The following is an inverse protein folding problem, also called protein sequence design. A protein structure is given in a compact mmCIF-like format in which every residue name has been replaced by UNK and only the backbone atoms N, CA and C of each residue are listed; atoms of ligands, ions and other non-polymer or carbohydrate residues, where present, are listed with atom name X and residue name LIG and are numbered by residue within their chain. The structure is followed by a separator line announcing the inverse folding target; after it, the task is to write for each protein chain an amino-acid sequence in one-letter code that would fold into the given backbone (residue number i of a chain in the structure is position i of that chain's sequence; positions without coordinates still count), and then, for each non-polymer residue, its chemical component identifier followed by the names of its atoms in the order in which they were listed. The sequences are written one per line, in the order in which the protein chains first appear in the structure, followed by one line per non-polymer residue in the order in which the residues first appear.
data_IF_148070670042
#
_entry.id   IF_148070670042
#
_cell.length_a   1.000
_cell.length_b   1.000
_cell.length_c   1.000
_cell.angle_alpha   90.00
_cell.angle_beta   90.00
_cell.angle_gamma   90.00
#
_symmetry.space_group_name_H-M   'P 1'
#
loop_
_entity.id
_entity.type
_entity.pdbx_description
1 polymer ?
#
# COMPACT_ATOMS: atom_id res chain seq x y z
N UNK A 1 26.16 7.39 -39.24
CA UNK A 1 24.65 7.76 -39.10
C UNK A 1 24.34 8.96 -37.77
N UNK A 2 23.20 9.85 -38.08
CA UNK A 2 23.69 10.59 -36.91
C UNK A 2 21.99 10.52 -36.82
N UNK A 3 21.58 10.43 -35.52
CA UNK A 3 20.48 10.36 -35.18
C UNK A 3 19.24 11.54 -35.14
N UNK A 4 19.82 12.88 -35.52
CA UNK A 4 19.31 14.02 -36.01
C UNK A 4 18.48 13.42 -37.02
N UNK A 5 19.31 12.90 -38.22
CA UNK A 5 19.12 12.65 -39.31
C UNK A 5 17.78 11.41 -39.81
N UNK A 6 17.72 10.58 -38.76
CA UNK A 6 16.65 9.76 -38.47
C UNK A 6 15.65 10.35 -37.82
N UNK A 7 16.01 11.00 -37.08
CA UNK A 7 14.82 11.80 -36.10
C UNK A 7 13.91 12.70 -37.10
N UNK A 8 14.54 13.46 -38.46
CA UNK A 8 14.12 14.03 -39.32
C UNK A 8 13.44 13.27 -40.73
N UNK A 9 13.40 12.11 -40.97
CA UNK A 9 13.78 11.01 -41.97
C UNK A 9 12.45 11.19 -42.45
N UNK A 10 11.68 11.12 -43.97
CA UNK A 10 10.59 11.03 -44.16
C UNK A 10 10.01 9.33 -43.86
N UNK A 11 10.47 7.95 -43.44
CA UNK A 11 10.44 7.13 -43.57
C UNK A 11 10.00 7.33 -41.96
N UNK A 12 10.36 7.65 -40.78
CA UNK A 12 10.65 7.60 -39.74
C UNK A 12 8.45 8.39 -39.55
N UNK A 13 8.81 9.57 -40.28
CA UNK A 13 7.09 10.31 -40.19
C UNK A 13 6.30 9.44 -40.84
N UNK A 14 6.75 8.17 -41.86
CA UNK A 14 5.69 7.12 -41.88
C UNK A 14 5.30 6.66 -41.58
N UNK A 15 6.20 5.92 -39.96
CA UNK A 15 6.13 5.03 -39.03
C UNK A 15 5.33 5.28 -38.32
N UNK A 16 5.20 6.66 -38.52
CA UNK A 16 4.67 7.64 -36.74
C UNK A 16 3.31 7.99 -37.32
N UNK A 17 3.27 8.42 -38.25
CA UNK A 17 1.74 8.49 -38.96
C UNK A 17 0.92 6.99 -39.42
N UNK A 18 2.11 5.77 -39.31
CA UNK A 18 0.72 3.90 -38.95
C UNK A 18 0.47 4.04 -38.09
N UNK A 19 1.53 3.89 -37.17
CA UNK A 19 1.59 3.95 -35.46
C UNK A 19 0.17 5.15 -34.79
N UNK A 20 0.29 6.25 -35.07
CA UNK A 20 -1.32 6.95 -35.11
C UNK A 20 -2.32 6.62 -35.55
N UNK A 21 -2.01 5.69 -36.84
CA UNK A 21 -3.35 5.28 -37.15
C UNK A 21 -3.83 3.95 -36.50
N UNK A 22 -3.20 2.77 -36.08
CA UNK A 22 -2.93 2.09 -35.21
C UNK A 22 -3.87 2.39 -33.90
N UNK A 23 -3.37 3.39 -33.43
CA UNK A 23 -3.79 4.05 -32.16
C UNK A 23 -5.41 4.35 -32.04
N UNK A 24 -5.16 5.10 -32.90
CA UNK A 24 -6.95 5.55 -33.06
C UNK A 24 -7.87 4.61 -33.75
N UNK A 25 -7.39 3.26 -34.14
CA UNK A 25 -8.29 2.52 -34.53
C UNK A 25 -8.59 1.51 -33.21
N UNK A 26 -7.68 1.28 -32.29
CA UNK A 26 -7.86 0.50 -31.49
C UNK A 26 -8.55 0.94 -30.00
N UNK A 27 -8.62 2.14 -30.26
CA UNK A 27 -9.51 3.40 -29.18
C UNK A 27 -9.13 3.50 -27.78
N UNK A 28 -7.71 3.12 -27.11
CA UNK A 28 -6.93 2.55 -26.13
C UNK A 28 -7.34 4.14 -25.21
N UNK A 29 -8.14 3.77 -23.92
CA UNK A 29 -8.15 5.11 -23.07
C UNK A 29 -6.49 6.16 -22.94
N UNK A 30 -6.91 7.02 -22.93
CA UNK A 30 -5.67 7.67 -23.29
C UNK A 30 -5.51 9.10 -22.14
N UNK A 31 -4.51 9.34 -21.53
CA UNK A 31 -4.47 10.50 -20.43
C UNK A 31 -4.94 11.49 -20.61
N UNK A 32 -6.05 11.89 -19.26
CA UNK A 32 -6.29 12.79 -19.08
C UNK A 32 -5.78 13.99 -19.01
N UNK A 33 -5.68 15.57 -19.76
CA UNK A 33 -4.69 16.48 -19.83
C UNK A 33 -5.48 17.03 -17.90
N UNK A 34 -6.51 16.86 -17.47
CA UNK A 34 -6.61 18.21 -16.58
C UNK A 34 -5.79 16.74 -15.43
N UNK A 35 -6.08 15.41 -15.35
CA UNK A 35 -5.63 14.98 -14.43
C UNK A 35 -4.23 15.05 -13.94
N UNK A 36 -3.77 15.10 -12.80
CA UNK A 36 -1.98 14.90 -12.19
C UNK A 36 -1.30 13.82 -12.48
N UNK A 37 -0.15 14.38 -13.39
CA UNK A 37 0.85 13.23 -13.86
C UNK A 37 1.46 12.11 -13.20
N UNK A 38 1.48 10.94 -13.33
CA UNK A 38 2.23 10.10 -12.39
C UNK A 38 3.42 10.76 -11.42
N UNK A 39 3.93 11.60 -12.09
CA UNK A 39 5.29 12.25 -11.57
C UNK A 39 4.88 13.10 -10.23
N UNK A 40 3.66 13.81 -10.28
CA UNK A 40 3.86 14.69 -9.53
C UNK A 40 2.69 13.97 -8.44
N UNK A 41 2.12 12.61 -8.80
CA UNK A 41 1.66 12.24 -7.39
C UNK A 41 2.76 10.67 -6.55
N UNK A 42 3.52 10.29 -7.96
CA UNK A 42 4.72 9.68 -7.36
C UNK A 42 5.93 9.79 -6.64
N UNK A 43 6.42 10.68 -7.49
CA UNK A 43 8.05 10.87 -7.76
C UNK A 43 8.28 12.83 -7.16
N UNK A 44 7.52 13.18 -6.34
CA UNK A 44 7.64 14.31 -5.47
C UNK A 44 8.53 13.89 -4.14
N UNK A 45 8.91 15.09 -3.61
CA UNK A 45 9.30 14.80 -1.96
C UNK A 45 8.79 13.95 -0.99
N UNK A 46 7.16 13.77 -1.37
CA UNK A 46 6.09 12.84 -0.72
C UNK A 46 5.36 12.34 -1.64
N UNK A 47 4.98 11.13 -1.21
CA UNK A 47 4.23 10.52 -2.32
C UNK A 47 2.54 10.94 -1.90
N UNK A 48 1.68 11.29 -2.90
CA UNK A 48 0.53 11.36 -2.66
C UNK A 48 -0.59 11.00 -2.57
N UNK A 49 -0.66 9.81 -1.09
CA UNK A 49 -1.58 8.78 -1.11
C UNK A 49 -2.97 9.32 -1.43
N UNK A 50 -3.71 10.58 -0.99
CA UNK A 50 -4.98 10.80 -1.52
C UNK A 50 -5.16 10.54 -2.93
N UNK A 51 -4.31 11.67 -3.76
CA UNK A 51 -4.16 11.53 -5.20
C UNK A 51 -4.92 10.79 -5.74
N UNK A 52 -3.26 9.63 -5.49
CA UNK A 52 -3.30 7.89 -5.74
C UNK A 52 -4.32 7.30 -5.64
N UNK A 53 -5.12 7.58 -4.63
CA UNK A 53 -6.75 6.57 -4.39
C UNK A 53 -8.06 7.14 -4.93
N UNK A 54 -7.77 8.51 -5.55
CA UNK A 54 -8.95 9.18 -6.18
C UNK A 54 -8.87 8.62 -7.59
N UNK A 55 -7.47 7.96 -8.16
CA UNK A 55 -7.28 7.28 -9.26
C UNK A 55 -7.49 5.97 -8.98
N UNK A 56 -7.03 5.39 -8.23
CA UNK A 56 -7.67 3.97 -8.30
C UNK A 56 -8.27 3.35 -8.30
N UNK A 57 -9.11 4.28 -7.20
CA UNK A 57 -10.62 3.96 -7.07
C UNK A 57 -12.06 4.64 -7.88
N UNK A 58 -11.45 5.30 -8.69
CA UNK A 58 -12.54 5.78 -9.95
C UNK A 58 -12.68 4.78 -11.08
N UNK A 59 -14.09 5.08 -11.19
CA UNK A 59 -14.13 3.80 -12.40
C UNK A 59 -14.13 4.36 -13.99
N UNK A 60 -13.70 6.05 -13.76
CA UNK A 60 -13.45 6.35 -15.21
C UNK A 60 -12.23 5.82 -15.99
N UNK A 61 -12.03 5.79 -17.07
CA UNK A 61 -10.89 4.89 -17.72
C UNK A 61 -9.61 5.37 -17.62
N UNK A 62 -8.57 4.59 -17.50
CA UNK A 62 -7.33 5.11 -17.19
C UNK A 62 -6.55 4.79 -18.64
N UNK A 63 -5.25 5.20 -19.03
CA UNK A 63 -4.67 4.42 -19.83
C UNK A 63 -4.07 3.20 -19.47
N UNK A 64 -3.60 2.06 -20.12
CA UNK A 64 -3.14 1.16 -19.46
C UNK A 64 -1.49 0.95 -18.43
N UNK A 65 -1.93 0.06 -17.57
CA UNK A 65 -1.03 0.28 -16.47
C UNK A 65 -1.31 0.93 -15.87
N UNK A 66 -1.68 2.37 -15.96
CA UNK A 66 -1.36 3.54 -14.98
C UNK A 66 -1.95 3.19 -13.26
N UNK A 67 -3.44 2.59 -13.08
CA UNK A 67 -3.60 1.76 -11.90
C UNK A 67 -2.83 0.88 -11.37
N UNK A 68 -2.47 -0.14 -12.14
CA UNK A 68 -1.77 -1.23 -11.33
C UNK A 68 -0.11 -0.52 -10.94
N UNK A 69 0.34 0.71 -11.43
CA UNK A 69 1.80 1.37 -11.13
C UNK A 69 1.26 1.99 -9.63
N UNK A 70 0.33 2.79 -10.18
CA UNK A 70 0.00 3.49 -8.48
C UNK A 70 -0.51 2.63 -7.63
N UNK A 71 -0.96 1.73 -8.02
CA UNK A 71 -1.81 1.15 -6.79
C UNK A 71 -0.75 -0.07 -5.92
N UNK A 72 0.37 -0.08 -6.78
CA UNK A 72 1.95 -0.48 -6.22
C UNK A 72 2.59 0.43 -5.55
N UNK A 73 2.54 1.91 -5.67
CA UNK A 73 3.21 2.64 -4.92
C UNK A 73 2.53 2.79 -3.65
N UNK A 74 0.90 2.56 -3.29
CA UNK A 74 0.06 3.36 -2.58
C UNK A 74 0.18 2.20 -1.55
N UNK A 75 0.52 1.10 -2.29
CA UNK A 75 0.85 -0.38 -1.29
C UNK A 75 2.53 -0.28 -0.25
N UNK A 76 2.99 0.17 -1.03
CA UNK A 76 4.50 0.24 -0.51
C UNK A 76 4.40 1.38 0.14
N UNK A 77 3.71 2.61 -0.06
CA UNK A 77 3.44 3.70 0.99
C UNK A 77 2.61 3.53 2.20
N UNK A 78 1.75 2.56 1.93
CA UNK A 78 1.00 2.24 2.82
C UNK A 78 1.40 1.27 4.30
N UNK A 79 2.98 0.60 3.51
CA UNK A 79 3.44 -0.89 4.19
C UNK A 79 4.64 0.38 4.59
N UNK A 80 5.18 1.19 4.08
CA UNK A 80 6.62 1.84 4.67
C UNK A 80 6.71 3.56 4.18
N UNK A 81 5.29 4.24 4.79
CA UNK A 81 5.48 5.33 4.56
C UNK A 81 6.62 6.48 4.92
N UNK A 82 7.56 6.20 5.79
CA UNK A 82 8.22 6.66 5.53
C UNK A 82 9.81 6.14 4.80
N UNK A 83 9.62 5.30 3.71
CA UNK A 83 10.84 4.59 2.98
C UNK A 83 10.57 4.96 1.67
N UNK A 84 9.99 5.54 0.88
CA UNK A 84 10.11 5.67 -0.24
C UNK A 84 10.90 4.52 -1.52
N UNK A 85 11.83 4.46 -1.29
CA UNK A 85 12.83 3.37 -2.20
C UNK A 85 11.74 2.04 -2.83
N UNK A 86 10.74 1.59 -1.11
CA UNK A 86 10.25 0.43 -1.25
C UNK A 86 9.02 0.44 -2.52
N UNK A 87 8.00 2.26 -2.08
CA UNK A 87 7.39 2.36 -2.83
C UNK A 87 7.50 2.42 -4.52
N UNK A 88 9.25 3.27 -4.49
CA UNK A 88 9.67 3.05 -5.92
C UNK A 88 10.15 1.75 -6.37
N UNK A 89 10.32 0.60 -5.36
CA UNK A 89 10.97 -0.63 -6.03
C UNK A 89 9.57 -1.37 -6.47
N UNK A 90 8.51 -1.46 -5.60
CA UNK A 90 6.99 -1.99 -6.48
C UNK A 90 6.88 -1.29 -7.41
N UNK A 91 6.59 0.03 -7.70
CA UNK A 91 6.07 0.58 -8.92
C UNK A 91 7.34 0.11 -10.45
N UNK A 92 8.31 0.27 -9.79
CA UNK A 92 9.35 -0.37 -11.12
C UNK A 92 8.73 -1.95 -11.44
N UNK A 93 8.61 -2.74 -10.53
CA UNK A 93 8.17 -4.09 -10.67
C UNK A 93 6.68 -4.23 -11.10
N UNK A 94 5.99 -2.91 -11.06
CA UNK A 94 4.62 -3.04 -11.81
C UNK A 94 4.96 -2.61 -13.21
N UNK A 95 5.86 -1.67 -13.19
CA UNK A 95 6.13 -1.03 -14.91
C UNK A 95 6.50 -2.44 -15.32
N UNK A 96 7.48 -3.40 -14.89
CA UNK A 96 8.38 -4.33 -15.90
C UNK A 96 6.80 -5.36 -15.52
N UNK A 97 5.69 -5.60 -15.26
CA UNK A 97 4.77 -6.42 -14.80
C UNK A 97 3.83 -6.68 -16.20
N UNK A 98 3.90 -5.03 -15.95
CA UNK A 98 2.79 -4.49 -17.40
C UNK A 98 3.52 -4.59 -18.77
N UNK A 99 4.40 -4.37 -18.60
CA UNK A 99 5.29 -4.31 -20.46
C UNK A 99 5.63 -6.10 -20.89
N UNK A 100 5.84 -7.49 -19.69
CA UNK A 100 6.30 -8.87 -19.75
C UNK A 100 4.54 -9.06 -20.22
N UNK A 101 3.25 -8.83 -19.39
CA UNK A 101 1.98 -8.81 -20.35
C UNK A 101 1.88 -8.47 -21.14
N UNK A 102 2.24 -7.51 -21.90
CA UNK A 102 2.12 -6.45 -22.92
C UNK A 102 2.34 -7.42 -24.28
N UNK A 103 3.97 -7.82 -23.92
CA UNK A 103 4.65 -8.71 -24.76
C UNK A 103 4.43 -10.30 -24.92
N UNK A 104 3.41 -11.00 -23.93
CA UNK A 104 3.38 -11.86 -24.01
C UNK A 104 1.86 -12.04 -24.56
N UNK A 105 1.16 -10.74 -24.70
CA UNK A 105 -0.33 -11.10 -25.62
C UNK A 105 0.07 -11.04 -26.92
N UNK A 106 1.17 -10.81 -27.66
CA UNK A 106 1.68 -10.68 -28.82
C UNK A 106 2.18 -11.73 -28.86
N UNK A 107 2.35 -12.90 -28.15
CA UNK A 107 3.23 -14.15 -28.30
C UNK A 107 4.53 -13.76 -28.14
N UNK A 108 4.84 -12.90 -27.72
CA UNK A 108 6.50 -13.07 -27.13
C UNK A 108 6.63 -14.46 -26.01
N UNK A 109 7.62 -15.11 -25.95
CA UNK A 109 8.03 -16.18 -25.64
C UNK A 109 7.45 -17.62 -26.41
N UNK A 110 6.29 -17.45 -27.54
CA UNK A 110 6.55 -18.54 -28.23
C UNK A 110 6.55 -18.19 -29.77
N UNK A 111 6.79 -17.12 -30.33
CA UNK A 111 7.72 -16.79 -31.55
C UNK A 111 8.90 -15.69 -31.64
N UNK A 112 9.42 -15.55 -32.22
CA UNK A 112 10.38 -14.84 -32.44
C UNK A 112 10.00 -13.24 -32.12
N UNK A 113 10.90 -12.31 -32.00
CA UNK A 113 10.70 -10.77 -32.21
C UNK A 113 10.83 -10.49 -33.24
N UNK A 114 10.07 -10.27 -33.51
CA UNK A 114 9.66 -9.14 -35.29
C UNK A 114 8.93 -7.64 -34.88
N UNK A 115 9.64 -7.08 -35.39
CA UNK A 115 8.88 -5.39 -35.26
C UNK A 115 7.55 -4.99 -34.94
N UNK A 116 6.93 -6.15 -35.91
CA UNK A 116 5.51 -6.29 -35.90
C UNK A 116 4.94 -6.05 -34.25
N UNK A 117 5.13 -7.72 -33.59
CA UNK A 117 5.12 -7.71 -32.53
C UNK A 117 5.80 -7.00 -31.48
N UNK A 118 6.48 -6.31 -31.90
CA UNK A 118 7.70 -5.06 -30.87
C UNK A 118 7.21 -3.54 -30.85
N UNK A 119 6.04 -3.22 -32.04
CA UNK A 119 5.58 -2.28 -32.32
C UNK A 119 4.02 -2.02 -31.46
N UNK A 120 3.47 -3.54 -31.56
CA UNK A 120 1.95 -3.68 -31.05
C UNK A 120 2.49 -3.96 -29.64
N UNK A 121 3.38 -4.66 -29.08
CA UNK A 121 3.37 -4.51 -27.18
C UNK A 121 3.93 -3.35 -26.96
N UNK A 122 4.81 -2.37 -27.48
CA UNK A 122 5.08 -1.43 -26.57
C UNK A 122 4.83 -0.32 -27.22
N UNK A 123 4.22 0.31 -28.20
CA UNK A 123 3.25 1.59 -28.68
C UNK A 123 1.83 1.25 -28.40
N UNK A 124 1.46 0.22 -28.66
CA UNK A 124 -0.58 0.25 -28.66
C UNK A 124 -0.66 -0.71 -27.68
N UNK A 125 -0.11 -1.45 -27.02
CA UNK A 125 -0.33 -2.23 -26.00
C UNK A 125 -0.25 -1.40 -24.34
N UNK A 126 1.11 -1.40 -23.72
CA UNK A 126 1.87 -0.94 -23.18
C UNK A 126 1.28 0.65 -23.24
N UNK A 127 1.64 1.35 -24.55
CA UNK A 127 0.84 2.72 -24.76
C UNK A 127 1.71 3.93 -24.77
N UNK A 128 1.78 5.02 -25.53
CA UNK A 128 2.87 5.94 -25.48
C UNK A 128 2.46 6.63 -24.24
N UNK A 129 1.17 6.92 -23.86
CA UNK A 129 0.66 7.99 -22.59
C UNK A 129 1.45 6.92 -21.27
N UNK A 130 1.39 5.99 -21.08
CA UNK A 130 2.43 5.10 -19.55
C UNK A 130 3.65 5.57 -20.24
N UNK A 131 4.43 4.91 -20.99
CA UNK A 131 5.89 5.34 -21.67
C UNK A 131 6.05 6.41 -21.30
N UNK A 132 5.42 7.83 -21.71
CA UNK A 132 6.10 9.10 -21.41
C UNK A 132 5.87 9.58 -19.78
N UNK A 133 4.49 9.01 -19.37
CA UNK A 133 4.05 9.59 -17.79
C UNK A 133 4.70 9.11 -16.45
N UNK A 134 5.04 7.67 -17.57
CA UNK A 134 5.64 6.55 -15.92
C UNK A 134 6.93 6.38 -16.57
N UNK A 135 7.12 5.75 -17.48
CA UNK A 135 8.46 4.75 -17.84
C UNK A 135 9.68 6.00 -17.95
N UNK A 136 9.49 6.87 -18.49
CA UNK A 136 10.35 7.82 -18.86
C UNK A 136 10.91 8.96 -17.59
N UNK A 137 9.31 8.85 -16.76
CA UNK A 137 9.62 9.81 -15.71
C UNK A 137 10.34 8.57 -14.43
N UNK A 138 10.44 7.78 -14.45
CA UNK A 138 10.75 6.69 -13.56
C UNK A 138 13.23 6.48 -14.11
N UNK A 139 13.07 6.90 -14.76
CA UNK A 139 14.56 7.03 -15.53
C UNK A 139 14.55 6.12 -16.77
N UNK A 140 13.76 5.51 -17.31
CA UNK A 140 13.17 4.53 -18.20
C UNK A 140 13.90 3.19 -18.26
N UNK A 141 15.06 2.98 -18.80
CA UNK A 141 15.21 1.43 -18.64
C UNK A 141 16.43 1.55 -17.68
N UNK A 142 17.05 2.66 -17.19
CA UNK A 142 18.28 2.81 -16.29
C UNK A 142 17.63 2.73 -15.13
N UNK A 143 16.22 3.01 -15.07
CA UNK A 143 15.51 2.64 -13.55
C UNK A 143 15.37 1.33 -13.78
N UNK A 144 15.49 0.21 -14.19
CA UNK A 144 15.20 -1.38 -14.30
C UNK A 144 16.49 -1.68 -13.42
N UNK A 145 17.73 -1.44 -14.17
CA UNK A 145 19.18 -1.84 -14.05
C UNK A 145 19.43 -1.59 -12.16
N UNK A 146 18.78 -0.67 -12.01
CA UNK A 146 18.91 0.11 -10.38
C UNK A 146 17.87 -0.32 -9.12
N UNK A 147 16.65 -0.79 -9.65
CA UNK A 147 15.39 -1.03 -9.01
C UNK A 147 16.18 -2.26 -7.95
N UNK A 148 15.46 -2.29 -6.89
CA UNK A 148 15.33 -3.28 -5.86
C UNK A 148 15.08 -4.47 -6.63
N UNK A 149 16.16 -5.55 -6.42
CA UNK A 149 14.94 -6.84 -6.50
C UNK A 149 13.77 -7.25 -5.81
N UNK A 150 12.89 -7.86 -5.84
CA UNK A 150 11.66 -8.77 -5.11
C UNK A 150 12.41 -9.13 -4.12
N UNK A 151 13.71 -9.96 -4.23
CA UNK A 151 14.57 -10.06 -2.49
C UNK A 151 14.74 -9.14 -1.75
N UNK A 152 15.01 -7.99 -2.33
CA UNK A 152 15.33 -7.12 -1.38
C UNK A 152 14.44 -6.10 -0.54
N UNK A 153 13.45 -5.98 -1.75
CA UNK A 153 11.72 -5.56 -1.10
C UNK A 153 11.45 -6.62 0.07
N UNK A 154 11.60 -8.26 -0.15
CA UNK A 154 10.98 -9.06 1.12
C UNK A 154 12.04 -8.70 2.13
N UNK A 155 13.16 -8.93 2.14
CA UNK A 155 14.31 -8.18 2.84
C UNK A 155 14.21 -7.02 4.19
N UNK A 156 13.89 -6.09 3.30
CA UNK A 156 13.54 -5.08 3.65
C UNK A 156 12.17 -5.27 4.63
N UNK A 157 11.38 -5.62 4.24
CA UNK A 157 10.15 -6.27 5.21
C UNK A 157 9.88 -7.41 6.14
N UNK A 158 11.14 -8.14 5.47
CA UNK A 158 10.97 -9.05 6.78
C UNK A 158 12.19 -8.47 8.18
N UNK A 159 13.20 -7.66 7.91
CA UNK A 159 13.37 -6.57 8.95
C UNK A 159 12.81 -5.87 9.82
N UNK A 160 10.98 -5.52 9.26
CA UNK A 160 10.62 -4.83 10.21
C UNK A 160 9.03 -5.35 10.28
N UNK A 161 8.86 -6.68 9.82
CA UNK A 161 7.53 -8.07 10.10
C UNK A 161 7.51 -7.51 11.94
N UNK A 162 8.34 -7.81 12.46
CA UNK A 162 8.48 -7.98 13.89
C UNK A 162 7.71 -6.97 14.28
N UNK A 163 8.30 -5.72 13.97
CA UNK A 163 7.52 -4.28 14.68
C UNK A 163 6.37 -4.01 13.89
N UNK A 164 6.17 -4.10 12.70
CA UNK A 164 4.67 -4.15 12.39
C UNK A 164 3.79 -4.79 13.05
N UNK A 165 4.14 -6.64 12.98
CA UNK A 165 3.38 -7.21 13.53
C UNK A 165 2.87 -6.50 15.59
N UNK A 166 3.74 -6.00 15.68
CA UNK A 166 3.75 -5.92 17.03
C UNK A 166 3.04 -4.74 17.96
N UNK A 167 2.71 -3.66 15.88
CA UNK A 167 2.04 -2.28 16.34
C UNK A 167 0.34 -3.05 15.57
N UNK A 168 0.66 -3.92 14.84
CA UNK A 168 -0.71 -4.66 14.65
C UNK A 168 -1.68 -5.23 15.94
N UNK A 169 -0.72 -5.94 16.91
CA UNK A 169 -1.28 -6.35 17.98
C UNK A 169 -1.54 -5.00 18.98
N UNK A 170 -0.66 -4.14 19.12
CA UNK A 170 -1.41 -3.04 19.75
C UNK A 170 -2.17 -2.71 19.48
N UNK A 171 -2.58 -2.39 18.10
CA UNK A 171 -3.98 -1.74 17.44
C UNK A 171 -5.05 -2.71 17.74
N UNK A 172 -4.73 -4.42 17.87
CA UNK A 172 -5.85 -5.07 18.42
C UNK A 172 -6.60 -4.68 20.08
N UNK A 173 -5.46 -4.36 20.67
CA UNK A 173 -5.75 -4.35 22.15
C UNK A 173 -6.35 -2.71 22.20
N UNK A 174 -6.22 -2.02 21.60
CA UNK A 174 -6.92 -0.62 21.20
C UNK A 174 -8.64 -1.02 20.73
N UNK A 175 -8.41 -2.02 19.39
CA UNK A 175 -10.04 -2.40 18.67
C UNK A 175 -10.66 -3.05 20.20
N UNK A 176 -9.85 -4.15 21.21
CA UNK A 176 -10.71 -4.74 22.47
C UNK A 176 -11.06 -3.56 23.25
N UNK A 177 -10.33 -2.27 23.18
CA UNK A 177 -10.42 -1.31 24.33
C UNK A 177 -11.76 -0.42 23.81
N UNK A 178 -11.88 -0.04 22.65
CA UNK A 178 -12.82 0.47 21.74
C UNK A 178 -14.02 0.00 21.93
N UNK A 179 -14.31 -1.52 22.21
CA UNK A 179 -15.35 -2.50 21.63
C UNK A 179 -15.83 -1.63 23.27
N UNK A 180 -15.61 -2.00 24.17
CA UNK A 180 -16.13 -1.38 25.86
C UNK A 180 -15.70 0.02 25.86
N UNK A 181 -15.15 0.70 25.36
CA UNK A 181 -15.72 2.47 25.68
C UNK A 181 -16.77 2.56 26.07
N UNK A 182 -16.88 2.90 27.24
CA UNK A 182 -18.17 3.65 28.11
C UNK A 182 -18.83 2.75 28.37
N UNK A 183 -18.21 1.45 28.86
CA UNK A 183 -19.15 0.48 29.69
C UNK A 183 -18.79 0.99 31.01
N UNK A 184 -19.62 1.01 31.92
CA UNK A 184 -19.75 1.68 33.02
C UNK A 184 -18.86 0.54 34.24
N UNK A 185 -18.24 -0.38 33.93
CA UNK A 185 -17.17 -1.31 34.53
C UNK A 185 -15.79 -1.27 34.00
N UNK A 186 -15.50 -0.25 32.64
CA UNK A 186 -14.81 0.12 32.17
C UNK A 186 -14.82 1.02 31.18
N UNK A 187 -14.47 2.48 32.16
CA UNK A 187 -14.33 3.51 32.06
C UNK A 187 -12.51 4.40 31.46
N UNK A 188 -12.76 3.99 30.59
CA UNK A 188 -11.66 3.75 29.29
C UNK A 188 -11.39 4.45 28.27
N UNK A 189 -10.43 5.52 27.64
CA UNK A 189 -9.97 6.39 26.73
C UNK A 189 -8.58 5.10 25.92
N UNK A 190 -9.02 4.35 24.38
CA UNK A 190 -7.77 3.64 24.25
C UNK A 190 -6.15 4.66 23.89
N UNK A 191 -5.50 4.02 24.36
CA UNK A 191 -4.42 4.88 23.65
C UNK A 191 -2.81 4.00 23.86
N UNK A 192 -2.21 4.36 23.02
CA UNK A 192 -0.76 3.80 23.00
C UNK A 192 0.36 3.15 23.96
N UNK A 193 -0.08 4.08 24.97
CA UNK A 193 0.56 4.24 26.41
C UNK A 193 -0.03 2.85 27.39
N UNK A 194 -1.34 2.58 26.80
CA UNK A 194 -2.21 1.41 27.62
C UNK A 194 -1.46 -0.06 26.75
N UNK A 195 -1.73 0.29 25.65
CA UNK A 195 -1.20 -0.77 25.21
C UNK A 195 0.82 -1.42 25.21
N UNK A 196 1.14 -0.22 25.33
CA UNK A 196 2.73 -0.49 25.62
C UNK A 196 2.50 -0.98 27.51
N UNK A 197 1.47 -0.68 28.30
CA UNK A 197 1.78 -0.99 29.57
C UNK A 197 1.35 -3.01 28.95
N UNK A 198 0.30 -3.03 28.95
CA UNK A 198 -0.01 -4.75 28.57
C UNK A 198 1.52 -5.52 28.08
N UNK A 199 1.54 -4.64 27.08
CA UNK A 199 3.19 -5.79 26.47
C UNK A 199 4.33 -5.71 27.79
N UNK A 200 3.75 -4.69 28.51
CA UNK A 200 4.84 -4.38 29.37
C UNK A 200 4.94 -5.66 30.64
N UNK A 201 3.44 -5.55 30.96
CA UNK A 201 3.25 -7.26 31.80
C UNK A 201 3.25 -8.51 31.03
N UNK A 202 3.17 -8.20 29.77
CA UNK A 202 3.22 -9.60 29.02
C UNK A 202 4.70 -9.91 29.32
N UNK A 203 6.03 -9.20 29.14
CA UNK A 203 7.05 -9.23 29.14
C UNK A 203 7.52 -9.96 30.66
N UNK A 204 6.83 -9.42 31.84
CA UNK A 204 6.96 -9.85 33.32
C UNK A 204 6.45 -11.30 33.30
N UNK A 205 5.47 -11.74 32.44
CA UNK A 205 4.76 -12.95 32.38
C UNK A 205 5.22 -14.04 31.60
N UNK A 206 5.84 -13.95 30.46
CA UNK A 206 6.78 -14.56 29.40
C UNK A 206 8.50 -14.47 29.94
N UNK A 207 8.70 -13.71 30.18
CA UNK A 207 9.97 -13.82 30.36
C UNK A 207 10.91 -12.40 29.22
N UNK A 208 11.90 -12.20 29.46
CA UNK A 208 12.65 -11.75 27.77
C UNK A 208 12.81 -12.52 26.78
N UNK A 209 13.35 -13.80 27.07
CA UNK A 209 13.34 -14.27 26.03
C UNK A 209 12.23 -14.53 24.99
N UNK A 210 11.30 -15.16 26.07
CA UNK A 210 9.94 -15.94 24.95
C UNK A 210 9.10 -14.12 24.52
N UNK A 211 9.50 -13.02 25.15
CA UNK A 211 9.02 -12.14 24.70
C UNK A 211 9.76 -11.92 23.73
N UNK A 212 10.58 -11.62 23.49
CA UNK A 212 11.33 -10.98 22.56
C UNK A 212 11.43 -11.64 21.12
N UNK A 213 11.25 -12.98 21.08
CA UNK A 213 10.28 -13.71 19.65
C UNK A 213 9.53 -13.43 18.93
N UNK A 214 8.81 -12.84 19.63
CA UNK A 214 7.18 -11.92 19.42
C UNK A 214 7.25 -10.46 19.42
N UNK A 215 7.19 -10.25 20.17
CA UNK A 215 7.45 -8.67 20.42
C UNK A 215 8.70 -8.00 20.19
N UNK A 216 8.64 -6.37 19.39
CA UNK A 216 9.60 -5.32 20.19
C UNK A 216 9.36 -5.12 21.31
N UNK A 217 10.64 -4.22 21.58
CA UNK A 217 10.84 -3.61 22.97
C UNK A 217 9.81 -1.75 22.49
N UNK A 218 9.63 -1.36 23.70
CA UNK A 218 8.91 -0.13 24.33
C UNK A 218 9.32 0.92 23.00
N UNK A 219 10.61 1.08 23.33
CA UNK A 219 11.28 2.33 22.11
C UNK A 219 10.92 2.22 20.78
N UNK A 220 11.17 0.86 20.27
CA UNK A 220 10.81 0.83 19.17
C UNK A 220 9.60 0.53 18.55
N UNK A 221 8.76 -0.04 19.57
CA UNK A 221 6.88 0.46 19.00
C UNK A 221 6.77 1.66 18.93
N UNK A 222 7.27 2.85 19.54
CA UNK A 222 6.59 4.00 20.12
C UNK A 222 7.16 4.69 18.41
N UNK A 223 8.81 4.33 18.04
CA UNK A 223 9.13 4.53 16.57
C UNK A 223 8.08 4.41 15.56
N UNK A 224 7.61 3.16 15.47
CA UNK A 224 7.22 2.55 14.25
C UNK A 224 5.70 3.27 14.71
N UNK A 225 5.06 3.15 15.86
CA UNK A 225 3.94 3.89 15.94
C UNK A 225 3.87 5.30 15.53
N UNK A 226 4.61 6.03 15.63
CA UNK A 226 5.20 7.84 15.26
C UNK A 226 5.20 7.84 13.45
N UNK A 227 6.56 6.98 13.32
CA UNK A 227 6.45 6.87 11.89
C UNK A 227 5.54 6.61 10.88
N UNK A 228 4.68 5.66 11.14
CA UNK A 228 3.46 4.96 10.75
C UNK A 228 2.10 5.39 10.52
N UNK A 229 1.84 6.38 11.25
CA UNK A 229 0.46 7.50 11.99
C UNK A 229 0.08 7.68 10.34
N UNK A 230 0.29 7.82 9.07
CA UNK A 230 -0.81 7.64 8.25
C UNK A 230 -0.99 6.87 7.68
N UNK A 231 -0.69 5.78 7.93
CA UNK A 231 -0.85 4.38 7.65
C UNK A 231 -1.39 3.42 8.40
N UNK A 232 -1.27 3.44 9.83
CA UNK A 232 -1.82 2.53 10.66
C UNK A 232 -3.22 1.94 10.58
N UNK A 233 -4.44 2.85 10.13
CA UNK A 233 -5.53 2.23 10.24
C UNK A 233 -5.37 1.24 9.01
N UNK A 234 -4.84 1.61 7.85
CA UNK A 234 -4.61 0.79 6.72
C UNK A 234 -3.74 -0.89 6.88
N UNK A 235 -2.87 -0.47 7.45
CA UNK A 235 -2.15 -1.89 8.04
C UNK A 235 -2.93 -2.71 9.13
N UNK A 236 -3.15 -2.16 9.78
CA UNK A 236 -4.62 -2.70 10.68
C UNK A 236 -5.99 -3.36 10.18
N UNK A 237 -6.16 -2.53 9.20
CA UNK A 237 -7.61 -3.51 8.38
C UNK A 237 -6.99 -4.37 7.45
N UNK A 238 -5.88 -3.63 6.31
CA UNK A 238 -5.27 -5.42 6.03
C UNK A 238 -4.95 -6.56 6.96
N UNK A 239 -4.41 -6.25 8.01
CA UNK A 239 -4.21 -7.43 8.85
C UNK A 239 -5.20 -8.31 8.99
N UNK A 240 -6.66 -7.80 9.28
CA UNK A 240 -7.98 -7.99 9.33
C UNK A 240 -8.51 -9.21 8.03
N UNK A 241 -8.25 -8.79 6.71
CA UNK A 241 -8.56 -9.09 5.38
C UNK A 241 -7.86 -10.44 5.66
N UNK A 242 -8.36 -11.66 4.59
CA UNK A 242 -7.66 -13.16 4.51
C UNK A 242 -7.86 -12.67 2.83
N UNK A 243 -7.21 -13.36 2.18
CA UNK A 243 -6.84 -13.28 0.94
C UNK A 243 -6.37 -15.09 0.49
N UNK A 244 -7.15 -16.09 0.06
CA UNK A 244 -6.73 -17.32 0.19
C UNK A 244 -6.29 -17.74 1.37
N UNK A 245 -5.15 -18.31 1.71
CA UNK A 245 -4.43 -18.44 3.01
C UNK A 245 -3.77 -17.35 4.11
N UNK A 246 -3.59 -16.37 3.21
CA UNK A 246 -2.69 -15.19 4.09
C UNK A 246 -3.39 -14.12 3.93
N UNK A 247 -3.28 -13.06 5.29
CA UNK A 247 -3.65 -12.13 5.27
C UNK A 247 -3.18 -11.21 4.17
N UNK A 248 -4.06 -9.89 4.03
CA UNK A 248 -3.65 -9.01 2.59
C UNK A 248 -2.71 -8.37 2.97
N UNK A 249 -2.59 -7.87 4.04
CA UNK A 249 -0.95 -7.59 4.73
C UNK A 249 0.06 -8.35 4.59
N UNK A 250 0.29 -9.19 4.41
CA UNK A 250 0.95 -10.61 4.34
C UNK A 250 1.53 -10.61 3.03
N UNK A 251 0.31 -10.68 1.88
CA UNK A 251 0.32 -10.42 0.69
C UNK A 251 1.52 -9.00 0.07
N UNK A 252 1.14 -8.06 0.31
CA UNK A 252 1.43 -6.91 0.58
C UNK A 252 2.93 -6.92 0.96
N UNK A 253 3.33 -6.95 2.12
CA UNK A 253 4.87 -6.86 2.82
C UNK A 253 5.76 -8.09 2.30
N UNK A 254 4.93 -9.14 1.29
CA UNK A 254 6.02 -9.85 0.64
C UNK A 254 6.06 -9.57 -0.76
N UNK A 255 5.47 -8.03 -1.22
CA UNK A 255 5.32 -7.70 -2.36
C UNK A 255 5.00 -8.13 -3.83
N UNK A 256 3.63 -9.70 -3.51
CA UNK A 256 3.02 -10.44 -3.81
C UNK A 256 1.61 -9.10 -4.19
N UNK A 257 1.68 -7.93 -3.92
CA UNK A 257 0.37 -7.02 -4.45
C UNK A 257 0.76 -7.02 -5.98
N UNK A 258 -0.62 -7.25 -6.75
CA UNK A 258 -1.31 -6.96 -7.92
C UNK A 258 -2.84 -6.19 -7.93
N UNK A 259 -2.76 -5.09 -9.05
CA UNK A 259 -4.24 -4.40 -9.15
C UNK A 259 -5.40 -5.30 -9.72
N UNK A 260 -4.55 -6.23 -10.55
CA UNK A 260 -5.71 -6.72 -11.34
C UNK A 260 -5.41 -8.33 -11.05
N UNK A 261 -5.04 -8.54 -9.88
CA UNK A 261 -5.90 -9.82 -8.87
C UNK A 261 -6.49 -9.31 -7.69
N UNK A 262 -5.96 -8.48 -7.36
CA UNK A 262 -6.31 -7.67 -5.68
C UNK A 262 -7.28 -6.41 -5.61
N UNK A 263 -7.48 -5.84 -6.92
CA UNK A 263 -8.46 -4.56 -6.93
C UNK A 263 -9.87 -5.04 -6.30
N UNK A 264 -10.33 -5.74 -6.47
CA UNK A 264 -11.51 -6.47 -5.94
C UNK A 264 -11.78 -6.86 -3.78
N UNK A 265 -10.37 -6.33 -3.79
CA UNK A 265 -10.24 -5.86 -1.74
C UNK A 265 -10.00 -4.62 -1.46
N UNK A 266 -9.76 -3.69 -2.38
CA UNK A 266 -9.70 -2.23 -2.17
C UNK A 266 -10.94 -1.91 -1.56
N UNK A 267 -12.21 -1.57 -1.90
CA UNK A 267 -12.92 -1.58 -1.18
C UNK A 267 -13.36 -1.46 0.09
N UNK A 268 -13.19 -2.94 0.64
CA UNK A 268 -13.27 -3.49 1.59
C UNK A 268 -12.16 -2.96 2.69
N UNK A 269 -11.08 -2.78 2.25
CA UNK A 269 -9.71 -2.94 2.91
C UNK A 269 -9.61 -1.51 3.30
N UNK A 270 -9.93 -0.28 2.15
CA UNK A 270 -10.01 0.75 2.60
C UNK A 270 -11.28 1.41 3.71
N UNK A 271 -12.75 0.60 3.34
CA UNK A 271 -13.76 0.58 4.65
C UNK A 271 -13.30 -0.09 5.67
N UNK A 272 -12.84 -0.41 6.14
CA UNK A 272 -12.47 -1.11 6.86
C UNK A 272 -11.02 -0.16 7.77
N UNK A 273 -10.08 0.32 7.15
CA UNK A 273 -9.51 1.36 7.48
C UNK A 273 -10.04 2.76 7.83
N UNK A 274 -11.68 3.22 7.44
CA UNK A 274 -12.29 4.03 7.35
C UNK A 274 -13.09 3.93 9.19
N UNK A 275 -13.06 2.98 9.34
CA UNK A 275 -13.72 2.25 10.44
C UNK A 275 -12.92 2.40 11.87
N UNK A 276 -11.43 2.02 11.12
CA UNK A 276 -10.55 2.61 12.41
C UNK A 276 -10.37 3.39 12.93
N UNK A 277 -10.49 4.36 11.89
CA UNK A 277 -10.41 6.01 12.38
C UNK A 277 -11.70 6.17 13.00
N UNK A 278 -13.10 5.87 12.82
CA UNK A 278 -14.21 6.06 13.23
C UNK A 278 -14.48 5.46 14.71
N UNK A 279 -14.28 4.45 14.87
CA UNK A 279 -14.73 3.15 15.84
C UNK A 279 -13.39 3.12 16.66
N UNK A 280 -11.91 3.10 16.80
CA UNK A 280 -10.72 2.80 17.36
C UNK A 280 -10.63 4.61 17.87
N UNK A 281 -9.68 5.32 16.75
CA UNK A 281 -9.58 6.60 16.80
C UNK A 281 -9.92 7.46 17.44
N UNK A 282 -11.27 7.55 16.86
CA UNK A 282 -11.96 8.80 17.64
C UNK A 282 -12.32 8.74 18.77
N UNK A 283 -11.82 7.64 19.28
CA UNK A 283 -11.88 7.08 20.73
C UNK A 283 -10.85 7.98 21.75
N UNK A 284 -9.77 7.56 21.22
CA UNK A 284 -8.62 8.15 21.76
C UNK A 284 -8.37 9.74 22.51
N UNK A 285 -7.44 9.74 23.07
CA UNK A 285 -7.59 10.94 24.09
C UNK A 285 -6.74 12.18 22.76
N UNK A 286 -5.70 11.83 21.68
CA UNK A 286 -5.58 12.64 20.72
C UNK A 286 -6.76 12.14 19.11
N UNK A 287 -6.69 13.23 18.58
CA UNK A 287 -7.61 13.56 17.58
C UNK A 287 -6.38 13.22 16.30
N UNK A 288 -5.31 13.64 16.41
CA UNK A 288 -4.00 13.06 15.22
C UNK A 288 -4.17 11.92 14.50
N UNK A 289 -4.59 10.99 14.99
CA UNK A 289 -4.72 9.64 13.64
C UNK A 289 -5.91 9.73 13.50
N UNK A 290 -6.85 10.47 13.79
CA UNK A 290 -8.31 10.36 13.72
C UNK A 290 -8.08 11.19 12.37
N UNK A 291 -7.78 12.40 12.09
CA UNK A 291 -7.50 13.98 11.45
C UNK A 291 -6.60 13.50 10.22
N UNK A 292 -5.89 12.36 10.92
CA UNK A 292 -4.67 11.73 9.54
C UNK A 292 -5.09 11.54 8.48
N UNK A 293 -5.90 9.78 8.85
CA UNK A 293 -6.88 9.32 8.46
C UNK A 293 -8.05 9.71 7.38
N UNK A 294 -8.64 10.32 7.98
CA UNK A 294 -10.16 11.11 7.57
C UNK A 294 -9.50 12.42 6.46
N UNK A 295 -8.41 12.32 6.51
CA UNK A 295 -7.69 13.45 5.70
C UNK A 295 -7.32 12.48 4.39
N UNK A 296 -7.22 11.32 4.03
CA UNK A 296 -6.89 10.14 3.38
C UNK A 296 -8.37 9.48 2.99
N UNK A 297 -9.17 9.51 3.79
CA UNK A 297 -10.18 8.07 3.36
C UNK A 297 -11.38 8.81 3.74
N UNK A 298 -11.94 10.22 3.88
CA UNK A 298 -12.90 11.11 4.56
C UNK A 298 -14.26 10.69 3.99
N UNK A 299 -14.33 10.28 2.65
CA UNK A 299 -15.69 10.12 2.06
C UNK A 299 -15.98 8.18 1.64
N UNK A 300 -14.96 7.41 2.38
CA UNK A 300 -15.16 6.29 1.77
C UNK A 300 -15.86 5.97 3.11
N UNK A 301 -17.19 5.28 2.43
CA UNK A 301 -18.25 4.25 3.45
C UNK A 301 -17.51 3.31 4.37
N UNK A 302 -17.59 3.22 6.04
CA UNK A 302 -16.96 2.72 6.86
C UNK A 302 -17.68 1.37 6.91
N UNK A 303 -16.48 0.29 6.82
CA UNK A 303 -16.88 -1.18 6.94
C UNK A 303 -16.46 -1.50 8.43
N UNK A 304 -17.50 -1.97 9.55
CA UNK A 304 -17.28 -2.51 10.47
C UNK A 304 -16.53 -4.13 10.55
N UNK A 305 -15.42 -4.31 11.21
CA UNK A 305 -15.08 -5.75 11.08
C UNK A 305 -15.21 -6.13 13.23
N UNK A 306 -14.80 -7.37 13.43
CA UNK A 306 -14.35 -7.44 14.76
C UNK A 306 -12.95 -7.91 15.23
N UNK A 307 -12.66 -7.30 16.73
CA UNK A 307 -11.44 -7.16 17.13
C UNK A 307 -10.95 -8.94 17.13
N UNK A 308 -9.62 -8.92 16.42
CA UNK A 308 -9.10 -10.46 15.91
C UNK A 308 -8.93 -10.83 17.52
N UNK A 309 -8.59 -12.54 17.71
CA UNK A 309 -9.12 -13.11 19.11
C UNK A 309 -7.68 -13.08 19.82
N UNK A 310 -7.51 -12.58 20.86
CA UNK A 310 -6.34 -12.59 21.70
C UNK A 310 -6.12 -13.88 22.71
N UNK A 311 -4.93 -14.16 23.46
CA UNK A 311 -4.94 -15.33 23.72
C UNK A 311 -5.73 -15.37 25.35
N UNK A 312 -5.69 -16.13 25.85
CA UNK A 312 -6.35 -16.51 27.52
C UNK A 312 -5.62 -15.35 28.85
N UNK A 313 -4.06 -15.30 28.41
CA UNK A 313 -2.95 -14.53 28.95
C UNK A 313 -3.33 -13.08 28.53
N UNK A 314 -3.48 -12.72 27.14
CA UNK A 314 -3.58 -11.27 26.60
C UNK A 314 -4.80 -10.72 27.15
N UNK A 315 -6.06 -11.41 27.34
CA UNK A 315 -7.25 -11.11 28.24
C UNK A 315 -6.97 -11.16 29.14
N UNK A 316 -6.35 -11.35 30.16
CA UNK A 316 -6.54 -11.70 31.58
C UNK A 316 -5.39 -10.26 31.75
N UNK A 317 -4.58 -9.92 31.09
CA UNK A 317 -3.47 -8.94 31.50
C UNK A 317 -4.50 -7.36 30.69
N UNK A 318 -5.01 -7.58 29.45
CA UNK A 318 -5.73 -6.29 29.37
C UNK A 318 -7.20 -6.06 30.38
N UNK A 319 -8.28 -7.14 30.39
CA UNK A 319 -8.68 -6.91 31.97
C UNK A 319 -8.31 -6.11 33.10
N UNK A 320 -7.03 -6.95 33.25
CA UNK A 320 -6.50 -6.43 34.51
C UNK A 320 -5.73 -4.50 34.27
N UNK A 321 -5.62 -4.35 33.40
CA UNK A 321 -5.22 -2.92 32.98
C UNK A 321 -6.39 -2.09 32.09
N UNK A 322 -7.01 -2.61 32.03
CA UNK A 322 -8.96 -1.97 31.61
C UNK A 322 -10.07 -2.13 32.54
N UNK A 323 -9.31 -2.74 33.97
CA UNK A 323 -10.42 -2.75 34.95
C UNK A 323 -10.58 -1.26 35.76
N UNK A 324 -11.49 -1.10 36.29
CA UNK A 324 -11.62 0.26 37.04
C UNK A 324 -10.52 -0.03 38.42
N UNK A 325 -9.06 0.08 38.54
CA UNK A 325 -8.65 -0.34 40.11
C UNK A 325 -8.52 0.87 40.11
N UNK A 326 -9.34 1.28 41.59
CA UNK A 326 -9.60 1.83 42.61
C UNK A 326 -10.45 3.30 42.00
N UNK A 327 -11.28 3.48 41.94
CA UNK A 327 -12.36 5.26 43.01
C UNK A 327 -12.62 4.13 43.82
N UNK A 328 -11.30 3.98 44.94
CA UNK A 328 -11.60 4.02 46.38
C UNK A 328 -11.95 5.74 46.90
N UNK A 329 -13.00 5.58 46.76
CA UNK A 329 -13.34 7.03 47.84
C UNK A 329 -13.51 6.18 49.18
#
# INVERSE_FOLDING_TARGET
MNVDEIMTSEELVAVETAVNVLLKKYNLPRKNPIHKSFKEIALGKTFKARDALEIILNDDPTYPGFREVLASGFVGWATFPQYQPISLGLMTHAILAHMDSCERAVGLGNHDLDLSRDIVSRYVLTGIDFLADIYDQLGGYDAFTRAYSPDSITIAANTEDKSIKTVIQAMTYLHHGADRFRDVEYDFAPSLNRAAGIFHELKRSLGPQEYGKKYVARSLLHRQWTGNKPALALQYAASSMRVKRKSFLVIMLEGNFSYTEHHGYIDEWLGRARFVSDHIFGKMESDDLDRTTMRLLGDIKPRPFKAPKITSLEIEIMNSQFNKRFRRN
#
